data_IF_628132638317
#
_entry.id   IF_628132638317
#
_cell.length_a   1.000
_cell.length_b   1.000
_cell.length_c   1.000
_cell.angle_alpha   90.00
_cell.angle_beta   90.00
_cell.angle_gamma   90.00
#
_symmetry.space_group_name_H-M   'P 1'
#
loop_
_entity.id
_entity.type
_entity.pdbx_description
1 polymer ?
#
# COMPACT_ATOMS: atom_id res chain seq x y z
N UNK A 1 30.15 51.20 34.02
CA UNK A 1 28.14 50.33 34.26
C UNK A 1 27.47 50.38 32.63
N UNK A 2 28.45 50.68 32.01
CA UNK A 2 27.47 50.86 30.76
C UNK A 2 27.77 49.35 29.56
N UNK A 3 29.00 49.05 29.68
CA UNK A 3 29.04 47.34 28.94
C UNK A 3 28.29 46.63 29.84
N UNK A 4 27.95 46.11 30.54
CA UNK A 4 26.77 45.31 31.60
C UNK A 4 25.57 45.06 30.73
N UNK A 5 25.18 46.84 30.93
CA UNK A 5 23.76 46.76 29.90
C UNK A 5 23.39 46.42 28.61
N UNK A 6 24.68 46.48 28.24
CA UNK A 6 24.77 46.24 26.44
C UNK A 6 25.17 44.93 26.49
N UNK A 7 25.65 43.92 26.96
CA UNK A 7 26.12 42.44 27.34
C UNK A 7 24.55 42.07 27.80
N UNK A 8 23.71 42.22 28.57
CA UNK A 8 22.60 41.98 29.03
C UNK A 8 21.57 41.99 27.78
N UNK A 9 21.55 43.26 27.00
CA UNK A 9 20.65 43.87 25.65
C UNK A 9 20.98 42.67 24.33
N UNK A 10 22.47 42.18 24.64
CA UNK A 10 22.98 41.02 23.63
C UNK A 10 22.66 39.76 23.56
N UNK A 11 22.37 39.50 24.99
CA UNK A 11 21.95 38.02 25.34
C UNK A 11 20.51 37.82 25.45
N UNK A 12 19.64 39.12 25.60
CA UNK A 12 18.54 39.13 25.44
C UNK A 12 17.63 39.18 23.76
N UNK A 13 18.58 39.54 22.88
CA UNK A 13 18.38 39.86 21.77
C UNK A 13 18.68 38.05 21.47
N UNK A 14 20.04 37.30 21.55
CA UNK A 14 20.36 36.24 21.40
C UNK A 14 19.10 35.22 21.88
N UNK A 15 18.79 35.33 22.85
CA UNK A 15 17.78 34.51 23.45
C UNK A 15 16.50 34.74 22.67
N UNK A 16 16.14 35.76 22.35
CA UNK A 16 14.52 35.82 21.59
C UNK A 16 14.68 35.35 20.11
N UNK A 17 16.08 35.28 19.35
CA UNK A 17 15.95 34.83 18.04
C UNK A 17 16.35 33.48 18.69
N UNK A 18 16.62 32.73 19.15
CA UNK A 18 16.84 31.66 19.72
C UNK A 18 15.33 30.98 19.60
N UNK A 19 14.57 31.65 20.69
CA UNK A 19 13.01 31.06 20.78
C UNK A 19 12.44 31.10 19.45
N UNK A 20 12.55 32.08 18.92
CA UNK A 20 11.77 32.17 17.44
C UNK A 20 12.28 31.17 16.39
N UNK A 21 14.02 30.83 16.17
CA UNK A 21 14.32 29.96 15.37
C UNK A 21 13.44 27.99 15.84
N UNK A 22 13.08 27.82 17.10
CA UNK A 22 12.77 26.92 17.86
C UNK A 22 11.08 27.02 17.66
N UNK A 23 10.53 28.04 17.36
CA UNK A 23 8.90 28.15 17.22
C UNK A 23 8.39 28.24 15.73
N UNK A 24 9.04 28.29 14.49
CA UNK A 24 8.72 27.86 13.88
C UNK A 24 8.33 26.46 13.29
N UNK A 25 6.91 26.15 13.18
CA UNK A 25 7.10 24.24 12.88
C UNK A 25 7.69 23.76 11.61
N UNK A 26 8.33 23.33 12.06
CA UNK A 26 9.12 22.18 11.38
C UNK A 26 8.15 20.75 11.73
N UNK A 27 7.13 21.16 10.86
CA UNK A 27 6.16 20.39 9.62
C UNK A 27 6.80 20.43 8.16
N UNK A 28 7.95 19.88 8.63
CA UNK A 28 8.67 18.38 7.30
C UNK A 28 7.67 17.73 7.51
N UNK A 29 6.61 18.28 6.66
CA UNK A 29 5.27 16.72 6.56
C UNK A 29 6.09 16.41 5.48
N UNK A 30 7.20 15.78 5.28
CA UNK A 30 7.56 14.57 4.60
C UNK A 30 6.08 13.68 4.32
N UNK A 31 5.04 14.33 4.05
CA UNK A 31 4.70 13.12 3.33
C UNK A 31 5.36 12.64 2.35
N UNK A 32 6.17 11.60 3.26
CA UNK A 32 6.74 10.53 2.12
C UNK A 32 5.06 10.56 1.39
N UNK A 33 4.87 10.45 0.31
CA UNK A 33 4.59 9.39 -0.76
C UNK A 33 4.86 8.33 -0.82
N UNK A 34 4.77 7.66 0.48
CA UNK A 34 4.37 6.13 0.74
C UNK A 34 2.98 5.45 -0.44
N UNK A 35 3.43 5.18 -1.76
CA UNK A 35 2.98 4.16 -2.68
C UNK A 35 1.99 3.58 -2.26
N UNK A 36 0.69 5.13 -2.99
CA UNK A 36 -0.39 4.73 -3.41
C UNK A 36 -0.62 3.56 -4.03
N UNK A 37 0.47 3.56 -4.99
CA UNK A 37 1.28 2.92 -6.27
C UNK A 37 1.23 1.52 -5.78
N UNK A 38 2.07 1.27 -4.65
CA UNK A 38 2.42 -0.42 -4.38
C UNK A 38 0.68 -0.71 -3.48
N UNK A 39 0.57 -0.05 -2.44
CA UNK A 39 -0.43 -0.03 -1.76
C UNK A 39 -2.09 -0.79 -3.35
N UNK A 40 -2.30 0.23 -4.18
CA UNK A 40 -3.04 -0.20 -5.24
C UNK A 40 -3.41 -1.86 -5.59
N UNK A 41 -1.96 -2.03 -6.00
CA UNK A 41 -1.40 -2.98 -6.89
C UNK A 41 -1.87 -4.54 -5.72
N UNK A 42 -0.81 -4.04 -4.79
CA UNK A 42 -1.28 -5.53 -3.61
C UNK A 42 -3.15 -5.32 -3.28
N UNK A 43 -3.81 -4.05 -3.37
CA UNK A 43 -4.83 -4.35 -3.26
C UNK A 43 -5.77 -4.84 -4.35
N UNK A 44 -5.31 -4.61 -5.67
CA UNK A 44 -5.84 -5.67 -6.66
C UNK A 44 -5.67 -7.03 -7.04
N UNK A 45 -4.18 -7.33 -6.74
CA UNK A 45 -4.17 -8.75 -6.39
C UNK A 45 -5.04 -9.44 -5.85
N UNK A 46 -5.20 -9.05 -4.51
CA UNK A 46 -6.16 -9.57 -3.37
C UNK A 46 -7.02 -9.69 -4.29
N UNK A 47 -7.94 -8.20 -4.63
CA UNK A 47 -9.29 -8.44 -5.32
C UNK A 47 -9.15 -9.64 -6.43
N UNK A 48 -8.90 -9.51 -7.37
CA UNK A 48 -8.15 -10.57 -8.40
C UNK A 48 -8.42 -11.85 -7.80
N UNK A 49 -7.62 -12.39 -6.53
CA UNK A 49 -7.69 -13.83 -5.90
C UNK A 49 -8.86 -13.96 -5.54
N UNK A 50 -9.63 -12.70 -4.96
CA UNK A 50 -10.92 -13.43 -3.80
C UNK A 50 -11.75 -13.45 -5.75
N UNK A 51 -11.65 -13.19 -6.38
CA UNK A 51 -12.83 -13.13 -7.77
C UNK A 51 -12.52 -14.80 -8.60
N UNK A 52 -11.29 -15.00 -8.32
CA UNK A 52 -11.20 -16.20 -8.80
C UNK A 52 -11.51 -17.54 -7.81
N UNK A 53 -11.03 -17.12 -6.71
CA UNK A 53 -11.49 -17.93 -6.05
C UNK A 53 -13.13 -18.08 -5.92
N UNK A 54 -14.11 -16.59 -5.69
CA UNK A 54 -15.36 -16.81 -5.66
C UNK A 54 -15.71 -18.21 -7.39
N UNK A 55 -14.97 -17.78 -8.31
CA UNK A 55 -15.63 -18.27 -9.75
C UNK A 55 -15.43 -20.07 -9.60
N UNK A 56 -13.96 -20.51 -8.96
CA UNK A 56 -13.77 -21.52 -8.17
C UNK A 56 -15.07 -22.26 -7.07
N UNK A 57 -15.31 -21.27 -6.23
CA UNK A 57 -16.72 -21.62 -4.87
C UNK A 57 -17.74 -22.60 -6.01
N UNK A 58 -17.58 -21.74 -7.23
CA UNK A 58 -19.59 -22.13 -7.71
C UNK A 58 -18.91 -23.50 -8.48
N UNK A 59 -20.24 -24.23 -8.16
CA UNK A 59 -20.94 -25.54 -8.10
C UNK A 59 -20.53 -26.11 -9.68
N UNK A 60 -20.58 -25.40 -10.77
CA UNK A 60 -20.54 -25.62 -11.86
C UNK A 60 -19.08 -25.49 -12.48
N UNK A 61 -18.29 -24.55 -12.08
CA UNK A 61 -16.92 -24.59 -12.06
C UNK A 61 -16.19 -25.48 -11.50
N UNK A 62 -16.67 -25.99 -10.53
CA UNK A 62 -16.25 -27.56 -9.41
C UNK A 62 -16.17 -28.71 -10.03
N UNK A 63 -17.64 -28.62 -10.82
CA UNK A 63 -17.76 -30.22 -11.53
C UNK A 63 -17.30 -30.09 -12.73
N UNK A 64 -16.78 -28.99 -13.55
CA UNK A 64 -16.09 -29.02 -14.94
C UNK A 64 -14.59 -28.93 -14.67
N UNK A 65 -14.00 -28.53 -13.40
CA UNK A 65 -12.62 -29.09 -12.94
C UNK A 65 -12.09 -30.29 -12.45
N UNK A 66 -13.12 -30.96 -11.95
CA UNK A 66 -13.58 -32.09 -11.31
C UNK A 66 -13.42 -33.23 -12.45
N UNK A 67 -14.65 -32.74 -13.77
CA UNK A 67 -14.72 -33.42 -14.89
C UNK A 67 -13.50 -33.66 -15.71
N UNK A 68 -12.36 -32.68 -15.68
CA UNK A 68 -11.36 -32.36 -16.43
C UNK A 68 -9.83 -32.86 -15.64
N UNK A 69 -10.38 -33.80 -14.43
CA UNK A 69 -9.65 -34.52 -13.66
C UNK A 69 -8.80 -33.48 -12.78
N UNK A 70 -9.31 -32.48 -12.25
CA UNK A 70 -8.47 -31.25 -11.53
C UNK A 70 -9.19 -31.35 -9.91
N UNK A 71 -8.38 -31.46 -9.58
CA UNK A 71 -8.96 -31.08 -7.58
C UNK A 71 -9.18 -29.92 -7.61
N UNK A 72 -10.29 -29.55 -7.11
CA UNK A 72 -10.74 -27.82 -6.86
C UNK A 72 -9.78 -27.57 -5.82
N UNK A 73 -8.66 -28.58 -4.72
CA UNK A 73 -8.52 -28.28 -3.62
C UNK A 73 -6.92 -27.56 -3.98
N UNK A 74 -6.67 -28.44 -4.93
CA UNK A 74 -5.42 -28.16 -6.07
C UNK A 74 -5.14 -26.90 -6.63
N UNK A 75 -6.49 -26.42 -7.36
CA UNK A 75 -6.74 -25.53 -7.92
C UNK A 75 -6.32 -24.55 -7.39
N UNK A 76 -6.92 -23.76 -5.93
CA UNK A 76 -7.11 -23.27 -5.07
C UNK A 76 -5.04 -23.22 -4.43
N UNK A 77 -4.69 -23.86 -4.15
CA UNK A 77 -3.25 -23.91 -3.46
C UNK A 77 -2.81 -23.28 -4.65
N UNK A 78 -3.00 -23.44 -6.06
CA UNK A 78 -1.96 -23.22 -7.10
C UNK A 78 -2.09 -21.65 -7.44
N UNK A 79 -3.43 -20.96 -7.21
CA UNK A 79 -3.83 -19.68 -7.24
C UNK A 79 -3.21 -18.87 -5.99
N UNK A 80 -3.21 -19.60 -4.94
CA UNK A 80 -2.10 -18.76 -3.61
C UNK A 80 -0.76 -18.95 -3.84
N UNK A 81 -0.34 -20.26 -4.95
CA UNK A 81 0.85 -20.25 -4.95
C UNK A 81 1.47 -18.61 -6.44
N UNK A 82 0.51 -18.59 -6.73
CA UNK A 82 0.88 -17.13 -8.18
C UNK A 82 0.88 -15.99 -7.51
N UNK A 83 2.19 -15.21 -8.24
CA UNK A 83 2.64 -14.25 -7.83
C UNK A 83 1.69 -12.97 -8.51
N UNK A 84 1.77 -11.86 -7.41
CA UNK A 84 0.37 -11.06 -7.71
C UNK A 84 0.13 -10.34 -9.26
N UNK A 85 1.03 -10.55 -9.88
CA UNK A 85 0.85 -9.68 -11.07
C UNK A 85 0.32 -11.12 -11.94
N UNK A 86 0.89 -12.62 -11.52
CA UNK A 86 0.26 -13.51 -12.89
C UNK A 86 -0.92 -13.53 -12.41
N UNK A 87 -1.75 -13.63 -11.00
CA UNK A 87 -3.35 -13.67 -10.91
C UNK A 87 -4.00 -12.61 -11.14
N UNK A 88 -3.64 -11.51 -11.34
CA UNK A 88 -4.08 -9.93 -12.07
C UNK A 88 -4.06 -10.24 -13.72
N UNK A 89 -3.08 -11.07 -14.08
CA UNK A 89 -3.57 -11.94 -15.71
C UNK A 89 -4.27 -12.44 -15.74
N UNK A 90 -4.26 -13.55 -14.64
CA UNK A 90 -4.99 -14.60 -14.86
C UNK A 90 -6.82 -14.39 -14.78
N UNK A 91 -7.35 -13.46 -14.16
CA UNK A 91 -8.15 -12.86 -13.83
C UNK A 91 -8.63 -11.90 -14.80
N UNK A 92 -8.14 -11.15 -15.33
CA UNK A 92 -8.37 -10.33 -16.85
C UNK A 92 -8.97 -11.38 -17.52
N UNK A 93 -7.72 -12.12 -18.00
CA UNK A 93 -8.38 -13.17 -19.35
C UNK A 93 -9.55 -13.75 -18.96
N UNK A 94 -9.94 -14.44 -17.59
CA UNK A 94 -11.59 -15.09 -17.44
C UNK A 94 -12.15 -14.20 -17.11
N UNK A 95 -11.85 -12.82 -17.64
CA UNK A 95 -13.15 -11.64 -17.82
C UNK A 95 -13.26 -11.68 -19.21
N UNK A 96 -11.94 -11.56 -20.16
CA UNK A 96 -11.98 -11.55 -20.94
C UNK A 96 -12.26 -12.79 -22.24
N UNK A 97 -12.86 -13.82 -21.31
CA UNK A 97 -12.93 -14.86 -21.69
C UNK A 97 -14.82 -14.76 -22.47
N UNK A 98 -15.32 -15.26 -23.50
CA UNK A 98 -16.39 -14.92 -24.26
C UNK A 98 -17.30 -15.80 -23.32
N UNK A 99 -18.51 -15.47 -23.11
CA UNK A 99 -19.08 -16.77 -22.37
C UNK A 99 -19.89 -17.09 -23.43
#
# INVERSE_FOLDING_TARGET
MRSIRRHTQIIGIFMAVTMLLISTPYQSAIAALIDTETVLDESQSQEARDYIKQLLAREDVRSALIAQGIDPLEAEARIASLSDSEVIELADQIENLPA
#
